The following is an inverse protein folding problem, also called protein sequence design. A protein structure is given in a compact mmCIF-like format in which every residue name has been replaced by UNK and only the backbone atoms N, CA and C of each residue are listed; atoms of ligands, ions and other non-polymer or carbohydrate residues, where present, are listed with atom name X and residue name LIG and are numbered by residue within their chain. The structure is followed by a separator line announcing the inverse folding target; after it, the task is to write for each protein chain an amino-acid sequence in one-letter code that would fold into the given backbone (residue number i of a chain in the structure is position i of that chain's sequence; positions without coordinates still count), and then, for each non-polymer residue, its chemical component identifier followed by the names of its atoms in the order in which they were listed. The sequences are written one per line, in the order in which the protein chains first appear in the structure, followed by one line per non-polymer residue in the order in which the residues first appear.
data_IF_788971798114
#
_entry.id   IF_788971798114
#
_cell.length_a   1.000
_cell.length_b   1.000
_cell.length_c   1.000
_cell.angle_alpha   90.00
_cell.angle_beta   90.00
_cell.angle_gamma   90.00
#
_symmetry.space_group_name_H-M   'P 1'
#
loop_
_entity.id
_entity.type
_entity.pdbx_description
1 polymer ?
#
# COMPACT_ATOMS: atom_id res chain seq x y z
N UNK A 1 -19.71 7.13 6.17
CA UNK A 1 -17.96 7.46 5.32
C UNK A 1 -18.10 7.62 3.79
N UNK A 2 -18.04 8.28 3.03
CA UNK A 2 -17.93 7.99 1.86
C UNK A 2 -16.72 6.86 0.99
N UNK A 3 -17.11 6.06 0.50
CA UNK A 3 -16.13 4.86 -0.47
C UNK A 3 -15.69 5.34 -2.04
N UNK A 4 -14.65 6.30 -2.00
CA UNK A 4 -14.66 6.35 -3.66
C UNK A 4 -14.10 4.99 -4.33
N UNK A 5 -14.44 4.88 -5.89
CA UNK A 5 -14.12 3.51 -5.95
C UNK A 5 -14.45 2.28 -5.68
N UNK A 6 -16.00 2.29 -4.90
CA UNK A 6 -16.04 1.20 -3.99
C UNK A 6 -16.28 0.29 -5.13
N UNK A 7 -16.14 0.14 -5.84
CA UNK A 7 -16.69 -1.13 -7.23
C UNK A 7 -15.26 -1.91 -7.54
N UNK A 8 -14.29 -1.37 -7.23
CA UNK A 8 -12.76 -1.42 -7.62
C UNK A 8 -12.78 -2.66 -6.65
N UNK A 9 -11.58 -3.76 -7.27
CA UNK A 9 -10.74 -4.57 -6.39
C UNK A 9 -10.51 -3.86 -4.70
N UNK A 10 -10.19 -3.20 -4.63
CA UNK A 10 -9.43 -2.09 -3.20
C UNK A 10 -10.85 -1.63 -2.38
N UNK A 11 -11.58 -1.22 -3.18
CA UNK A 11 -12.95 -0.75 -2.68
C UNK A 11 -14.08 -2.11 -2.18
N UNK A 12 -13.73 -2.94 -2.82
CA UNK A 12 -15.24 -3.94 -2.31
C UNK A 12 -14.42 -4.94 -1.06
N UNK A 13 -13.31 -4.62 -1.11
CA UNK A 13 -13.02 -5.42 0.39
C UNK A 13 -13.01 -4.27 1.12
N UNK A 14 -12.90 -3.14 1.16
CA UNK A 14 -13.21 -2.22 2.11
C UNK A 14 -14.81 -1.84 2.71
N UNK A 15 -15.30 -1.75 1.34
CA UNK A 15 -17.02 -2.02 1.83
C UNK A 15 -17.19 -2.99 2.55
N UNK A 16 -16.99 -4.55 2.39
CA UNK A 16 -17.41 -5.76 2.52
C UNK A 16 -17.35 -5.38 3.85
N UNK A 17 -15.63 -5.20 4.54
CA UNK A 17 -15.37 -5.04 5.75
C UNK A 17 -15.66 -4.39 6.36
N UNK A 18 -16.52 -2.84 6.31
CA UNK A 18 -16.84 -1.46 7.14
C UNK A 18 -18.36 -1.99 6.96
N UNK A 19 -18.88 -2.92 5.70
CA UNK A 19 -20.82 -2.98 5.90
C UNK A 19 -21.23 -3.48 7.18
N UNK A 20 -22.18 -2.41 7.32
CA UNK A 20 -22.84 -2.93 8.80
C UNK A 20 -22.16 -2.71 10.35
N UNK A 21 -21.00 -1.98 9.63
CA UNK A 21 -20.07 -1.45 11.54
C UNK A 21 -20.78 0.17 11.37
N UNK A 22 -20.39 0.47 10.22
CA UNK A 22 -20.64 2.11 9.51
C UNK A 22 -21.44 1.80 8.74
N UNK A 23 -21.96 3.56 8.63
CA UNK A 23 -22.97 4.18 7.62
C UNK A 23 -22.17 4.21 6.51
N UNK A 24 -22.31 3.50 5.37
CA UNK A 24 -21.48 3.70 4.56
C UNK A 24 -22.05 4.54 2.67
N UNK A 25 -21.41 5.09 2.14
CA UNK A 25 -21.54 5.73 0.86
C UNK A 25 -20.77 5.15 -0.05
N UNK A 26 -21.34 4.06 -0.97
CA UNK A 26 -20.72 3.91 -2.33
C UNK A 26 -21.04 4.30 -3.49
N UNK A 27 -19.59 5.01 -3.86
CA UNK A 27 -19.34 5.96 -5.32
C UNK A 27 -18.60 5.37 -6.30
N UNK A 28 -18.66 5.31 -7.24
CA UNK A 28 -18.32 5.29 -8.68
C UNK A 28 -19.34 5.84 -9.73
N UNK A 29 -18.58 5.88 -10.69
CA UNK A 29 -19.59 5.90 -11.77
C UNK A 29 -20.37 5.10 -12.75
N UNK A 30 -20.48 4.02 -12.83
CA UNK A 30 -21.79 2.80 -12.85
C UNK A 30 -22.38 2.84 -11.54
N UNK A 31 -23.50 3.19 -11.45
CA UNK A 31 -24.60 3.49 -10.35
C UNK A 31 -24.87 1.56 -9.95
N UNK A 32 -25.04 1.58 -11.18
CA UNK A 32 -25.76 -0.69 -11.22
C UNK A 32 -24.38 -1.18 -10.73
N UNK A 33 -23.44 -0.81 -10.74
CA UNK A 33 -22.27 -1.91 -9.58
C UNK A 33 -22.35 -1.75 -8.97
N UNK A 34 -22.36 -0.33 -8.35
CA UNK A 34 -22.57 0.10 -6.48
C UNK A 34 -23.80 -0.86 -5.88
N UNK A 35 -24.50 -0.23 -7.02
CA UNK A 35 -25.96 -1.23 -6.34
C UNK A 35 -26.02 -2.54 -6.34
N UNK A 36 -25.30 -3.51 -7.11
CA UNK A 36 -24.70 -4.76 -7.08
C UNK A 36 -24.19 -5.02 -5.84
N UNK A 37 -23.10 -4.58 -5.60
CA UNK A 37 -22.33 -4.40 -4.47
C UNK A 37 -23.29 -4.12 -3.13
N UNK A 38 -23.99 -3.46 -3.19
CA UNK A 38 -24.69 -3.04 -2.06
C UNK A 38 -25.62 -3.97 -1.92
N UNK A 39 -26.09 -4.94 -2.66
CA UNK A 39 -26.85 -5.88 -2.73
C UNK A 39 -26.00 -7.02 -2.10
N UNK A 40 -25.24 -7.20 -1.98
CA UNK A 40 -23.94 -8.01 -2.04
C UNK A 40 -24.24 -7.91 -0.56
N UNK A 41 -23.86 -6.38 0.30
CA UNK A 41 -24.02 -6.25 1.43
C UNK A 41 -24.88 -6.24 2.53
N UNK A 42 -26.38 -6.55 1.59
CA UNK A 42 -27.39 -6.77 2.85
C UNK A 42 -28.26 -5.70 2.47
N UNK A 43 -28.17 -4.72 1.38
CA UNK A 43 -29.01 -3.38 0.65
C UNK A 43 -28.42 -2.24 2.06
N UNK A 44 -27.03 -2.21 2.79
CA UNK A 44 -26.84 -1.37 3.93
C UNK A 44 -26.13 -0.48 4.05
N UNK A 45 -25.82 0.09 2.88
CA UNK A 45 -24.81 1.31 2.11
C UNK A 45 -25.85 1.91 1.10
N UNK A 46 -25.86 3.68 1.22
CA UNK A 46 -26.35 4.37 0.50
C UNK A 46 -25.58 4.20 -0.83
N UNK A 47 -26.27 4.61 -1.98
CA UNK A 47 -24.96 4.51 -3.21
C UNK A 47 -25.50 5.51 -3.93
N UNK A 48 -24.35 6.23 -4.29
CA UNK A 48 -24.31 7.28 -5.15
C UNK A 48 -23.47 7.37 -6.75
N UNK A 49 -23.92 7.59 -7.80
CA UNK A 49 -22.70 8.14 -9.05
C UNK A 49 -22.01 9.08 -8.56
N UNK A 50 -20.95 8.76 -8.85
CA UNK A 50 -19.80 9.99 -8.81
C UNK A 50 -18.84 9.73 -9.80
N UNK A 51 -18.53 10.72 -10.81
CA UNK A 51 -17.68 11.37 -11.80
C UNK A 51 -16.41 12.10 -11.01
N UNK A 52 -15.40 11.05 -10.79
CA UNK A 52 -14.33 12.57 -10.03
C UNK A 52 -13.93 13.81 -11.17
N UNK A 53 -13.85 13.31 -11.90
CA UNK A 53 -14.07 14.90 -12.87
C UNK A 53 -14.89 15.71 -13.27
N UNK A 54 -16.23 15.56 -12.62
CA UNK A 54 -17.09 16.87 -12.66
C UNK A 54 -17.21 17.29 -10.92
N UNK A 55 -16.38 18.24 -11.08
CA UNK A 55 -16.50 18.92 -9.29
C UNK A 55 -17.80 18.99 -8.88
N UNK A 56 -18.86 19.17 -9.20
CA UNK A 56 -20.66 19.05 -8.24
C UNK A 56 -20.83 17.65 -8.16
N UNK A 57 -20.60 16.56 -8.78
CA UNK A 57 -20.48 14.90 -8.66
C UNK A 57 -19.63 14.87 -7.26
N UNK A 58 -18.28 15.52 -7.56
CA UNK A 58 -17.71 14.93 -6.13
C UNK A 58 -17.72 15.65 -4.59
N UNK A 59 -18.48 17.02 -5.22
CA UNK A 59 -18.70 17.74 -3.94
C UNK A 59 -20.26 17.11 -3.24
N UNK A 60 -21.29 16.76 -4.07
CA UNK A 60 -22.29 16.37 -4.03
C UNK A 60 -22.21 14.72 -2.91
N UNK A 61 -21.27 14.20 -3.45
CA UNK A 61 -20.81 12.81 -3.04
C UNK A 61 -20.29 12.49 -1.32
N UNK A 62 -19.23 13.89 -1.59
CA UNK A 62 -18.62 14.31 0.02
C UNK A 62 -19.31 14.63 0.97
N UNK A 63 -20.69 15.62 0.64
CA UNK A 63 -21.60 16.41 1.36
C UNK A 63 -22.07 14.93 2.42
N UNK A 64 -21.86 15.77 3.77
CA UNK A 64 -22.27 14.84 5.10
C UNK A 64 -21.62 13.40 5.44
N UNK A 65 -20.58 13.11 4.61
CA UNK A 65 -19.98 12.17 5.19
C UNK A 65 -18.58 12.95 6.46
N UNK A 66 -18.52 12.22 7.16
CA UNK A 66 -17.27 12.65 8.59
C UNK A 66 -16.18 12.08 7.86
N UNK A 67 -16.22 11.07 6.47
CA UNK A 67 -14.39 10.44 6.32
C UNK A 67 -14.83 9.94 5.14
N UNK A 68 -14.09 10.62 3.76
CA UNK A 68 -13.94 10.21 2.33
C UNK A 68 -12.68 9.17 2.54
N UNK A 69 -13.36 7.64 1.85
CA UNK A 69 -12.09 7.05 1.73
C UNK A 69 -11.60 6.62 -0.19
N UNK A 70 -10.87 6.96 -0.56
CA UNK A 70 -9.84 6.92 -1.69
C UNK A 70 -9.35 5.74 -1.95
N UNK A 71 -10.34 4.80 -2.98
CA UNK A 71 -9.87 3.86 -3.38
C UNK A 71 -9.62 3.93 -5.06
N UNK A 72 -9.91 5.00 -5.40
CA UNK A 72 -9.99 5.24 -6.86
C UNK A 72 -8.83 5.47 -7.37
N UNK A 73 -8.35 4.91 -8.62
CA UNK A 73 -7.20 5.22 -9.29
C UNK A 73 -7.37 5.66 -10.81
N UNK A 74 -5.96 5.56 -11.59
CA UNK A 74 -4.86 5.91 -11.24
C UNK A 74 -4.88 7.05 -10.18
N UNK A 75 -4.22 6.86 -9.04
CA UNK A 75 -3.57 7.74 -7.97
C UNK A 75 -2.64 8.97 -8.54
N UNK A 76 -1.77 8.92 -9.37
CA UNK A 76 -1.33 9.99 -9.99
C UNK A 76 -2.16 10.59 -10.96
N UNK A 77 -3.02 10.47 -11.56
CA UNK A 77 -3.85 11.33 -11.92
C UNK A 77 -4.87 12.26 -11.27
N UNK A 78 -5.25 11.31 -9.78
CA UNK A 78 -6.53 11.97 -9.35
C UNK A 78 -5.91 13.18 -8.38
N UNK A 79 -4.64 12.54 -7.83
CA UNK A 79 -3.84 13.61 -6.93
C UNK A 79 -4.91 14.21 -5.90
N UNK A 80 -4.61 15.48 -5.68
CA UNK A 80 -5.33 15.93 -4.65
C UNK A 80 -7.33 16.30 -4.82
N UNK A 81 -7.72 15.79 -5.73
CA UNK A 81 -9.00 16.03 -6.48
C UNK A 81 -9.75 15.83 -5.31
N UNK A 82 -9.77 14.41 -4.86
CA UNK A 82 -10.86 13.97 -3.80
C UNK A 82 -10.58 14.58 -2.47
N UNK A 83 -9.34 14.80 -1.75
CA UNK A 83 -8.95 15.05 -1.13
C UNK A 83 -9.78 16.98 -0.80
N UNK A 84 -9.15 17.74 -1.24
CA UNK A 84 -9.62 18.81 -1.52
C UNK A 84 -11.44 18.86 -1.72
N UNK A 85 -12.04 17.80 -2.17
CA UNK A 85 -13.45 17.82 -2.31
C UNK A 85 -14.21 17.72 -0.81
N UNK A 86 -13.48 16.68 -0.39
CA UNK A 86 -13.68 15.79 0.94
C UNK A 86 -13.44 17.09 2.12
N UNK A 87 -12.18 17.79 2.31
CA UNK A 87 -12.12 18.85 3.32
C UNK A 87 -12.86 19.89 3.04
N UNK A 88 -12.85 20.48 1.53
CA UNK A 88 -14.08 21.76 1.22
C UNK A 88 -15.31 21.20 1.74
N UNK A 89 -15.89 19.98 1.83
CA UNK A 89 -17.08 19.24 2.41
C UNK A 89 -17.35 19.21 4.13
N UNK A 90 -16.22 19.75 4.66
CA UNK A 90 -16.17 19.50 6.20
C UNK A 90 -15.65 17.70 6.50
N UNK A 91 -15.33 17.42 5.80
CA UNK A 91 -15.02 15.49 5.74
C UNK A 91 -13.36 15.14 5.88
N UNK A 92 -13.24 14.25 7.26
CA UNK A 92 -11.68 13.85 7.29
C UNK A 92 -11.22 13.08 5.34
N UNK A 93 -9.95 13.12 5.32
CA UNK A 93 -9.71 12.21 3.93
C UNK A 93 -8.80 11.11 4.00
N UNK A 94 -8.88 10.21 3.50
CA UNK A 94 -8.27 8.75 4.09
C UNK A 94 -7.75 8.31 2.09
N UNK A 95 -6.40 7.97 1.93
CA UNK A 95 -6.01 7.72 0.69
C UNK A 95 -5.21 6.57 0.22
N UNK A 96 -5.67 5.16 -0.29
CA UNK A 96 -4.59 3.92 0.16
C UNK A 96 -3.82 4.15 -1.30
N UNK A 97 -3.86 5.10 -1.88
CA UNK A 97 -2.51 4.74 -2.76
C UNK A 97 -1.64 6.46 -3.20
N UNK A 98 -2.04 7.35 -2.72
CA UNK A 98 -1.66 9.07 -2.80
C UNK A 98 -0.16 8.54 -1.89
N UNK A 99 0.61 9.28 -2.17
CA UNK A 99 1.86 9.20 -1.12
C UNK A 99 2.83 10.89 -1.67
N UNK A 100 3.83 10.83 -1.95
CA UNK A 100 4.57 12.31 -1.94
C UNK A 100 4.22 13.37 -2.44
N UNK A 101 3.52 12.74 -3.90
CA UNK A 101 3.03 13.92 -4.87
C UNK A 101 1.56 14.72 -4.01
N UNK A 102 1.17 13.81 -3.75
CA UNK A 102 0.03 14.18 -2.82
C UNK A 102 0.07 14.43 -1.84
N UNK A 103 1.10 14.00 -0.84
CA UNK A 103 1.42 14.85 0.34
C UNK A 103 2.00 16.19 0.10
N UNK A 104 2.58 16.65 -0.71
CA UNK A 104 3.27 18.26 -1.21
C UNK A 104 2.07 18.82 -1.97
N UNK A 105 1.09 18.19 -2.08
CA UNK A 105 -0.03 19.44 -2.66
C UNK A 105 -0.92 19.69 -1.67
N UNK A 106 -0.93 18.96 -0.45
CA UNK A 106 -1.62 19.19 0.88
C UNK A 106 -0.88 19.81 2.16
N UNK A 107 0.37 19.81 2.41
CA UNK A 107 0.77 20.86 3.52
C UNK A 107 0.78 22.29 3.09
N UNK A 108 0.42 22.33 4.28
CA UNK A 108 0.07 24.01 5.03
C UNK A 108 -1.68 24.16 4.38
N UNK A 109 -2.40 23.40 3.71
CA UNK A 109 -3.77 23.46 3.40
C UNK A 109 -5.07 22.90 3.82
N UNK A 110 -4.70 21.96 5.06
CA UNK A 110 -5.67 21.39 6.15
C UNK A 110 -6.31 22.37 6.75
N UNK A 111 -7.52 22.29 6.90
CA UNK A 111 -8.35 23.14 7.95
C UNK A 111 -7.82 22.83 9.20
N UNK A 112 -7.82 23.57 10.10
CA UNK A 112 -7.85 23.01 12.08
C UNK A 112 -8.94 22.16 12.00
N UNK A 113 -8.39 20.87 12.95
CA UNK A 113 -9.42 19.78 13.44
C UNK A 113 -9.40 18.91 12.65
N UNK A 114 -8.90 18.73 11.19
CA UNK A 114 -9.28 17.72 10.14
C UNK A 114 -7.83 16.54 10.67
N UNK A 115 -8.06 15.76 9.64
CA UNK A 115 -7.36 14.28 9.84
C UNK A 115 -6.97 13.95 8.42
N UNK A 116 -6.22 13.78 8.07
CA UNK A 116 -5.65 13.49 6.39
C UNK A 116 -4.81 12.05 6.49
N UNK A 117 -4.82 11.04 6.31
CA UNK A 117 -4.41 9.79 6.08
C UNK A 117 -3.95 8.91 4.63
N UNK A 118 -2.91 9.25 4.51
CA UNK A 118 -2.26 9.06 2.85
C UNK A 118 -1.27 7.23 3.09
N UNK A 119 -1.02 7.06 2.20
CA UNK A 119 -0.41 5.42 1.98
C UNK A 119 -1.03 4.34 2.83
N UNK A 120 -2.28 4.36 2.84
CA UNK A 120 -3.23 3.39 3.70
C UNK A 120 -3.60 2.60 2.93
N UNK A 121 -2.26 1.42 2.00
CA UNK A 121 -2.16 0.00 0.99
C UNK A 121 -1.51 -0.85 1.10
N UNK A 122 -1.28 -1.78 0.64
CA UNK A 122 -0.22 -2.66 0.75
C UNK A 122 1.40 -2.37 0.57
N UNK A 123 1.30 -1.10 -0.74
CA UNK A 123 2.49 -0.48 -1.08
C UNK A 123 2.06 0.71 -1.61
N UNK A 124 2.49 2.21 -1.27
CA UNK A 124 2.85 1.90 0.22
C UNK A 124 1.29 1.58 1.35
N UNK A 125 2.14 1.89 2.65
CA UNK A 125 1.13 1.46 3.63
C UNK A 125 1.59 0.21 4.48
N UNK A 126 1.50 -0.78 4.55
CA UNK A 126 2.00 -1.88 4.97
C UNK A 126 3.14 -2.12 4.91
N UNK A 127 3.84 -1.99 3.55
CA UNK A 127 5.39 -1.65 3.24
C UNK A 127 6.31 -1.11 4.06
N UNK A 128 5.65 0.01 4.64
CA UNK A 128 6.45 0.56 5.81
C UNK A 128 6.51 0.55 7.17
N UNK A 129 4.91 -0.17 6.95
CA UNK A 129 4.85 -0.76 8.43
C UNK A 129 5.19 -2.04 9.04
N UNK A 130 5.48 -3.33 8.43
CA UNK A 130 5.60 -4.26 8.64
C UNK A 130 6.99 -4.30 9.00
N UNK A 131 8.14 -3.83 8.24
CA UNK A 131 9.44 -3.49 8.99
C UNK A 131 9.77 -2.68 10.63
N UNK A 132 8.80 -2.42 10.93
CA UNK A 132 8.45 -1.89 12.36
C UNK A 132 8.58 -2.70 13.16
N UNK A 133 7.58 -3.98 13.30
CA UNK A 133 7.79 -5.33 13.77
C UNK A 133 8.90 -5.92 14.27
N UNK A 134 10.16 -5.61 13.29
CA UNK A 134 11.16 -6.15 13.44
C UNK A 134 12.71 -4.96 13.98
N UNK A 135 11.87 -3.91 13.94
CA UNK A 135 12.95 -3.09 14.29
C UNK A 135 13.22 -2.18 15.43
N UNK A 136 12.13 -2.42 16.18
CA UNK A 136 11.53 -1.73 17.61
C UNK A 136 12.07 -2.86 18.65
N UNK A 137 12.49 -4.28 18.04
CA UNK A 137 13.73 -5.16 18.93
C UNK A 137 14.51 -4.94 18.71
N UNK A 138 15.16 -4.02 18.14
CA UNK A 138 16.68 -3.97 17.87
C UNK A 138 17.28 -2.52 18.82
N UNK A 139 18.55 -2.80 19.14
CA UNK A 139 19.04 -1.45 20.11
C UNK A 139 19.73 -0.67 19.12
N UNK A 140 20.22 -1.26 17.79
CA UNK A 140 21.06 -0.39 16.93
C UNK A 140 20.71 -1.56 15.78
N UNK A 141 20.07 -0.89 13.99
CA UNK A 141 19.77 -0.98 12.94
C UNK A 141 20.91 -1.08 12.35
N UNK A 142 22.00 -1.65 11.97
CA UNK A 142 23.58 -1.40 10.84
C UNK A 142 22.78 -1.96 9.47
N UNK A 143 21.93 -2.70 9.01
CA UNK A 143 21.44 -2.75 7.82
C UNK A 143 19.71 -3.18 7.57
N UNK A 144 19.56 -2.79 6.98
CA UNK A 144 17.35 -3.03 6.72
C UNK A 144 17.44 -2.92 5.13
N UNK A 145 17.05 -4.32 4.62
CA UNK A 145 16.46 -4.59 3.60
C UNK A 145 15.12 -5.31 3.18
N UNK A 146 14.54 -4.40 2.71
CA UNK A 146 12.82 -4.61 2.18
C UNK A 146 12.56 -4.64 1.10
N UNK A 147 12.29 -6.08 0.86
CA UNK A 147 11.56 -6.44 -0.50
C UNK A 147 10.49 -6.69 -0.78
N UNK A 148 9.61 -6.29 -1.83
CA UNK A 148 8.71 -6.14 -2.31
C UNK A 148 8.06 -6.82 -4.05
N UNK A 149 6.90 -7.37 -4.11
CA UNK A 149 6.77 -8.07 -5.03
C UNK A 149 5.58 -9.05 -5.48
N UNK A 150 5.59 -9.82 -6.35
CA UNK A 150 4.42 -10.75 -6.18
C UNK A 150 3.89 -11.44 -7.88
N UNK A 151 3.39 -12.06 -7.27
CA UNK A 151 3.22 -12.66 -9.01
C UNK A 151 1.23 -12.88 -8.64
N UNK A 152 1.02 -11.87 -9.61
CA UNK A 152 -0.52 -11.26 -9.43
C UNK A 152 -0.71 -10.87 -10.98
N UNK A 153 -2.24 -11.21 -11.29
CA UNK A 153 -2.86 -10.11 -12.62
C UNK A 153 -3.62 -8.75 -12.17
N UNK A 154 -2.31 -8.17 -12.84
CA UNK A 154 -2.87 -6.49 -12.92
C UNK A 154 -4.18 -6.11 -13.22
N UNK A 155 -5.18 -5.47 -12.98
CA UNK A 155 -6.21 -4.59 -13.30
C UNK A 155 -5.46 -3.31 -14.47
N UNK A 156 -6.35 -2.37 -14.96
CA UNK A 156 -5.83 -1.80 -16.22
C UNK A 156 -5.61 -0.48 -15.41
N UNK A 157 -6.29 -0.01 -14.04
CA UNK A 157 -5.74 0.82 -13.30
C UNK A 157 -4.33 0.85 -12.13
N UNK A 158 -4.01 -0.85 -12.05
CA UNK A 158 -3.27 -0.84 -11.02
C UNK A 158 -1.79 -0.56 -11.89
N UNK A 159 -2.16 -1.11 -13.16
CA UNK A 159 -1.06 -1.24 -14.62
C UNK A 159 -0.70 0.08 -14.98
N UNK A 160 -1.59 1.03 -15.31
CA UNK A 160 -1.57 2.31 -15.34
C UNK A 160 -0.62 3.32 -14.13
N UNK A 161 -1.21 2.93 -12.75
CA UNK A 161 -0.51 3.47 -11.60
C UNK A 161 1.00 3.30 -11.54
N UNK A 162 1.47 1.75 -11.85
CA UNK A 162 2.66 1.22 -11.80
C UNK A 162 3.03 1.67 -12.87
N UNK A 163 2.98 2.05 -13.89
CA UNK A 163 3.81 3.05 -15.48
C UNK A 163 3.93 4.54 -14.64
N UNK A 164 3.02 5.01 -14.35
CA UNK A 164 2.91 6.55 -13.94
C UNK A 164 3.87 6.53 -12.47
N UNK A 165 3.56 5.79 -11.82
CA UNK A 165 4.92 5.52 -10.72
C UNK A 165 6.43 5.82 -10.93
N UNK A 166 6.23 5.10 -11.86
CA UNK A 166 8.03 5.42 -12.76
C UNK A 166 8.85 6.23 -13.36
N UNK A 167 7.97 7.49 -13.27
CA UNK A 167 7.88 8.43 -13.86
C UNK A 167 7.72 10.24 -12.59
N UNK A 168 6.95 9.32 -11.96
CA UNK A 168 6.25 10.90 -10.65
C UNK A 168 6.82 10.58 -9.47
N UNK A 169 8.07 10.10 -9.17
CA UNK A 169 8.74 10.49 -7.93
C UNK A 169 8.25 9.62 -7.07
N UNK A 170 7.72 8.47 -7.08
CA UNK A 170 7.65 7.38 -5.83
C UNK A 170 8.85 6.67 -5.49
N UNK A 171 9.97 6.89 -6.11
CA UNK A 171 11.33 6.42 -5.87
C UNK A 171 12.31 6.35 -6.91
N UNK A 172 13.44 5.71 -6.76
CA UNK A 172 14.66 5.82 -7.08
C UNK A 172 15.41 4.56 -7.58
N UNK A 173 15.36 3.96 -8.61
CA UNK A 173 15.88 2.75 -9.70
C UNK A 173 17.56 2.77 -8.98
N UNK A 174 18.55 1.72 -8.71
CA UNK A 174 19.38 1.45 -8.37
C UNK A 174 19.98 3.07 -7.06
N UNK A 175 18.67 3.24 -6.15
CA UNK A 175 19.02 3.54 -5.25
C UNK A 175 19.61 2.75 -3.79
N UNK A 176 19.81 3.16 -2.64
CA UNK A 176 19.65 2.88 -1.26
C UNK A 176 19.98 3.60 -0.68
N UNK A 177 19.97 3.61 0.75
CA UNK A 177 20.25 4.47 2.17
C UNK A 177 21.85 4.14 2.48
N UNK A 178 22.30 5.14 3.07
CA UNK A 178 23.32 5.25 4.03
C UNK A 178 23.59 6.48 4.80
N UNK A 179 23.16 5.98 6.04
CA UNK A 179 23.23 7.28 7.25
C UNK A 179 22.91 8.70 6.58
N UNK A 180 21.75 8.24 6.48
CA UNK A 180 20.92 9.31 6.26
C UNK A 180 20.61 10.15 4.97
N UNK A 181 21.49 9.34 3.88
CA UNK A 181 21.52 9.72 2.60
C UNK A 181 21.09 8.74 1.54
N UNK A 182 20.58 9.73 0.54
CA UNK A 182 20.29 8.59 -0.58
C UNK A 182 21.16 8.37 -1.24
N UNK A 183 22.16 7.03 -1.87
CA UNK A 183 23.30 6.85 -1.86
C UNK A 183 22.58 6.05 -3.61
N UNK A 184 23.45 5.58 -4.64
CA UNK A 184 23.87 4.88 -5.46
C UNK A 184 23.95 3.28 -4.93
N UNK A 185 22.97 2.55 -5.33
CA UNK A 185 23.51 1.17 -4.60
C UNK A 185 24.40 0.47 -5.50
N UNK A 186 25.35 0.13 -4.63
CA UNK A 186 26.44 -0.70 -5.06
C UNK A 186 26.52 -2.40 -5.80
N UNK A 187 25.04 -2.50 -5.69
CA UNK A 187 24.52 -3.84 -5.83
C UNK A 187 24.33 -3.98 -6.67
N UNK A 188 24.54 -4.96 -7.81
CA UNK A 188 24.27 -5.68 -8.83
C UNK A 188 22.72 -4.81 -9.37
N UNK A 189 22.65 -4.41 -10.81
CA UNK A 189 20.97 -3.40 -11.09
C UNK A 189 20.20 -4.76 -11.04
N UNK A 190 20.47 -6.84 -11.46
CA UNK A 190 19.99 -7.74 -10.97
C UNK A 190 20.78 -8.27 -9.95
N UNK A 191 19.59 -8.90 -9.12
CA UNK A 191 20.13 -10.21 -8.08
C UNK A 191 19.04 -11.36 -8.42
N UNK A 192 20.14 -12.34 -8.12
CA UNK A 192 19.21 -13.39 -8.29
C UNK A 192 19.29 -14.14 -6.52
N UNK A 193 18.24 -13.82 -5.95
CA UNK A 193 17.52 -13.92 -4.53
C UNK A 193 17.01 -15.58 -4.33
N UNK A 194 17.81 -15.89 -3.52
CA UNK A 194 16.85 -17.58 -3.15
C UNK A 194 17.16 -17.08 -1.47
N UNK A 195 15.71 -17.56 -1.06
CA UNK A 195 15.46 -17.51 0.44
C UNK A 195 14.30 -18.57 0.17
N UNK A 196 14.22 -19.20 1.84
CA UNK A 196 12.85 -20.24 1.85
C UNK A 196 11.67 -19.45 1.84
N UNK A 197 11.65 -18.08 2.54
CA UNK A 197 10.48 -17.54 1.66
C UNK A 197 9.73 -16.63 0.42
N UNK A 198 10.78 -17.58 -0.41
CA UNK A 198 10.83 -17.14 -1.80
C UNK A 198 9.92 -18.41 -2.48
N UNK A 199 9.20 -18.14 -3.50
CA UNK A 199 8.37 -19.25 -4.38
C UNK A 199 9.95 -20.07 -4.80
N UNK A 200 9.75 -21.49 -5.23
CA UNK A 200 11.10 -22.40 -6.00
C UNK A 200 11.41 -21.08 -7.42
N UNK A 201 10.69 -20.83 -8.06
CA UNK A 201 10.94 -20.01 -9.22
C UNK A 201 12.26 -19.16 -9.17
N UNK A 202 13.07 -19.00 -10.03
CA UNK A 202 14.51 -17.70 -9.90
C UNK A 202 13.82 -16.40 -9.88
N UNK A 203 13.31 -15.58 -8.68
CA UNK A 203 13.18 -14.43 -8.12
C UNK A 203 14.31 -13.59 -8.56
N UNK A 204 14.18 -12.18 -9.46
CA UNK A 204 15.24 -12.07 -9.48
C UNK A 204 14.39 -10.16 -8.27
N UNK A 205 16.16 -9.81 -7.50
CA UNK A 205 15.83 -8.51 -7.12
C UNK A 205 16.46 -7.39 -7.55
N UNK A 206 15.61 -6.25 -7.68
CA UNK A 206 15.79 -5.05 -8.62
C UNK A 206 16.07 -4.13 -7.31
N UNK A 207 16.98 -3.51 -6.93
CA UNK A 207 17.49 -1.99 -6.27
C UNK A 207 16.44 -1.25 -6.46
N UNK A 208 15.59 -0.78 -5.53
CA UNK A 208 14.84 0.41 -5.73
C UNK A 208 14.34 1.01 -4.58
N UNK A 209 14.72 2.19 -4.09
CA UNK A 209 14.00 3.01 -2.72
C UNK A 209 12.99 3.52 -2.98
N UNK A 210 12.29 3.57 -2.25
CA UNK A 210 10.44 4.19 -2.59
C UNK A 210 10.53 5.30 -2.07
N UNK A 211 10.22 6.44 -1.73
CA UNK A 211 9.90 7.40 -0.83
C UNK A 211 9.49 7.37 0.47
N UNK A 212 8.54 6.08 0.41
CA UNK A 212 8.23 5.45 2.06
C UNK A 212 9.58 5.00 2.40
N UNK A 213 10.16 4.10 1.81
CA UNK A 213 11.46 3.24 2.28
C UNK A 213 12.68 4.63 2.58
N UNK A 214 12.70 5.78 2.10
CA UNK A 214 13.13 6.98 2.86
C UNK A 214 12.65 7.29 4.06
N UNK A 215 11.36 7.42 4.13
CA UNK A 215 10.88 7.54 5.69
C UNK A 215 11.19 6.55 6.36
N UNK A 216 10.80 5.39 6.33
CA UNK A 216 11.35 4.50 6.89
C UNK A 216 12.66 4.57 7.90
N UNK A 217 13.45 4.47 6.45
CA UNK A 217 14.92 4.89 6.74
C UNK A 217 15.51 5.92 7.90
N UNK A 218 14.27 7.19 7.46
CA UNK A 218 14.82 8.39 8.60
C UNK A 218 14.43 8.30 9.67
N UNK A 219 13.13 7.50 9.96
CA UNK A 219 11.96 6.94 11.18
C UNK A 219 13.07 6.03 11.90
N UNK A 220 13.52 5.29 11.31
CA UNK A 220 14.50 4.11 11.98
C UNK A 220 15.78 4.07 11.92
N UNK A 221 16.87 5.09 12.37
CA UNK A 221 17.89 5.31 12.19
C UNK A 221 19.32 4.48 11.71
N UNK A 222 18.84 3.97 10.37
CA UNK A 222 19.54 2.38 10.03
C UNK A 222 21.17 3.43 9.45
N UNK A 223 22.15 2.37 9.18
CA UNK A 223 23.53 2.45 8.56
C UNK A 223 23.18 2.39 7.41
N UNK A 224 22.17 1.14 6.91
CA UNK A 224 22.82 0.96 5.12
C UNK A 224 21.16 0.24 5.09
N UNK A 225 20.30 1.44 4.43
CA UNK A 225 19.30 0.67 3.96
C UNK A 225 18.75 0.33 2.22
N UNK A 226 18.54 -0.72 2.10
CA UNK A 226 18.16 -0.88 1.03
C UNK A 226 16.51 -1.62 0.49
N UNK A 227 15.54 -1.14 -0.02
CA UNK A 227 14.51 -1.42 -1.23
C UNK A 227 14.93 -2.38 -2.27
N UNK A 228 14.13 -3.05 -2.52
CA UNK A 228 14.00 -3.99 -3.91
C UNK A 228 12.63 -4.84 -4.10
N UNK A 229 12.75 -4.29 -5.74
CA UNK A 229 11.56 -5.38 -6.36
C UNK A 229 11.47 -6.43 -6.87
N UNK A 230 10.95 -7.16 -6.45
CA UNK A 230 10.77 -8.53 -7.32
C UNK A 230 10.27 -8.83 -8.08
N UNK A 231 11.23 -9.18 -8.77
CA UNK A 231 10.25 -10.44 -9.98
C UNK A 231 10.66 -11.70 -10.60
N UNK A 232 9.55 -12.27 -10.87
CA UNK A 232 10.06 -13.79 -11.53
C UNK A 232 10.61 -14.25 -12.79
N UNK A 233 10.86 -12.57 -13.34
CA UNK A 233 11.11 -12.50 -15.04
C UNK A 233 9.73 -13.15 -15.47
N UNK A 234 10.20 -13.31 -16.75
CA UNK A 234 8.58 -13.89 -17.94
C UNK A 234 7.61 -12.82 -18.42
N UNK A 235 6.47 -13.13 -19.07
CA UNK A 235 6.34 -11.85 -19.71
C UNK A 235 5.78 -10.27 -19.25
N UNK A 236 5.79 -10.24 -18.03
CA UNK A 236 5.57 -9.03 -17.24
C UNK A 236 6.72 -8.60 -17.06
N UNK A 237 7.77 -8.98 -16.85
CA UNK A 237 9.48 -8.34 -16.75
C UNK A 237 9.97 -7.76 -18.39
N UNK A 238 9.33 -8.65 -19.37
CA UNK A 238 10.05 -8.11 -19.96
C UNK A 238 8.94 -7.21 -20.90
N UNK A 239 7.39 -7.19 -20.68
CA UNK A 239 7.09 -6.07 -21.28
C UNK A 239 7.59 -4.88 -20.42
N UNK A 240 7.79 -4.83 -19.17
CA UNK A 240 8.14 -3.65 -18.32
C UNK A 240 9.55 -2.88 -19.33
N UNK A 241 10.39 -4.16 -19.23
CA UNK A 241 11.85 -3.85 -20.15
C UNK A 241 11.52 -2.94 -21.00
N UNK A 242 11.04 -3.26 -22.00
CA UNK A 242 10.05 -2.78 -23.46
C UNK A 242 9.57 -1.37 -23.15
N UNK A 243 8.49 -1.21 -22.32
CA UNK A 243 8.18 0.02 -21.95
C UNK A 243 8.98 1.10 -21.39
N UNK A 244 10.01 0.71 -20.40
CA UNK A 244 11.62 0.95 -19.98
C UNK A 244 11.75 1.95 -21.09
N UNK A 245 12.35 1.22 -22.24
CA UNK A 245 13.11 1.74 -23.31
C UNK A 245 12.58 2.15 -24.21
N UNK A 246 11.05 2.92 -23.74
CA UNK A 246 10.09 3.88 -24.54
C UNK A 246 9.94 5.37 -24.13
N UNK A 247 10.24 5.90 -24.83
CA UNK A 247 9.94 7.63 -24.27
C UNK A 247 9.01 7.70 -23.26
N UNK A 248 9.99 8.43 -21.95
CA UNK A 248 8.52 8.54 -21.16
C UNK A 248 7.13 8.91 -21.05
N UNK A 249 6.85 10.04 -22.10
CA UNK A 249 5.31 10.39 -22.02
C UNK A 249 4.90 9.49 -22.64
N UNK A 250 5.18 8.05 -23.51
CA UNK A 250 4.49 6.89 -24.29
C UNK A 250 4.65 5.92 -23.25
N UNK A 251 5.11 6.17 -22.05
CA UNK A 251 4.74 4.97 -21.13
C UNK A 251 3.10 4.05 -20.71
N UNK A 252 2.56 5.57 -20.56
CA UNK A 252 1.64 5.54 -19.45
C UNK A 252 0.53 5.49 -20.83
N UNK A 253 0.92 5.13 -22.09
CA UNK A 253 0.08 5.06 -23.40
C UNK A 253 -1.19 3.49 -22.83
N UNK A 254 -2.03 3.56 -23.63
CA UNK A 254 -3.61 2.40 -23.18
C UNK A 254 -2.80 1.45 -23.67
N UNK A 255 -2.13 0.96 -24.77
CA UNK A 255 -1.51 0.00 -25.30
C UNK A 255 -0.72 -0.50 -25.05
N UNK A 256 0.58 0.46 -23.50
CA UNK A 256 1.35 -0.27 -22.84
C UNK A 256 0.74 -0.83 -21.56
N UNK A 257 -0.08 0.29 -21.08
CA UNK A 257 -1.32 -0.71 -20.20
C UNK A 257 -2.14 -1.64 -20.20
N UNK A 258 -2.76 -2.01 -21.50
CA UNK A 258 -3.54 -3.06 -22.20
C UNK A 258 -2.35 -4.34 -21.90
N UNK A 259 -0.74 -3.98 -22.46
CA UNK A 259 0.33 -4.82 -22.82
C UNK A 259 0.78 -5.21 -21.12
N UNK A 260 0.78 -4.47 -20.08
CA UNK A 260 0.81 -5.41 -18.77
C UNK A 260 -0.02 -5.94 -18.18
N UNK A 261 -1.33 -5.97 -18.48
CA UNK A 261 -2.40 -6.38 -18.25
C UNK A 261 -2.21 -7.75 -18.85
N UNK A 262 -2.12 -7.72 -19.77
CA UNK A 262 -2.12 -9.38 -20.94
C UNK A 262 -0.87 -10.46 -20.45
N UNK A 263 0.37 -9.35 -20.17
CA UNK A 263 1.74 -9.71 -19.56
C UNK A 263 1.27 -10.51 -18.02
N UNK A 264 0.98 -9.97 -17.16
CA UNK A 264 0.91 -10.30 -15.71
C UNK A 264 -0.41 -11.73 -16.19
N UNK A 265 -1.40 -11.64 -16.64
CA UNK A 265 -2.31 -12.56 -17.14
C UNK A 265 -1.67 -13.87 -17.57
N UNK A 266 -0.66 -13.69 -18.69
CA UNK A 266 0.05 -14.76 -18.97
C UNK A 266 0.83 -15.42 -17.77
N UNK A 267 1.69 -14.74 -17.19
CA UNK A 267 2.30 -15.33 -15.94
C UNK A 267 1.74 -15.86 -15.03
N UNK A 268 0.44 -15.53 -14.39
CA UNK A 268 -0.27 -15.91 -13.67
C UNK A 268 -0.84 -17.44 -14.00
N UNK A 269 -1.21 -17.17 -15.30
CA UNK A 269 -2.27 -18.56 -15.97
C UNK A 269 -1.45 -20.08 -15.56
N UNK A 270 -2.02 -20.87 -14.56
CA UNK A 270 -2.06 -22.30 -14.17
C UNK A 270 -1.19 -22.41 -12.75
N UNK A 271 -1.05 -21.08 -12.49
CA UNK A 271 0.08 -20.45 -11.31
C UNK A 271 -0.72 -20.19 -10.13
N UNK A 272 -0.66 -20.44 -8.94
CA UNK A 272 -0.80 -19.79 -7.77
C UNK A 272 -0.70 -18.15 -7.19
N UNK A 273 -1.31 -17.29 -7.60
CA UNK A 273 -1.14 -15.71 -7.45
C UNK A 273 -0.58 -15.85 -5.70
N UNK A 274 0.18 -14.73 -5.72
CA UNK A 274 0.93 -14.44 -4.56
C UNK A 274 1.27 -12.75 -4.26
N UNK A 275 1.43 -12.33 -3.50
CA UNK A 275 2.02 -10.71 -2.78
C UNK A 275 2.77 -10.97 -1.84
N UNK A 276 3.85 -10.46 -1.60
CA UNK A 276 4.94 -10.51 -0.81
C UNK A 276 5.76 -9.38 -0.35
N UNK A 277 5.57 -9.58 0.88
CA UNK A 277 6.61 -8.41 1.92
C UNK A 277 7.31 -9.46 2.21
N UNK A 278 8.64 -8.77 2.59
CA UNK A 278 9.97 -9.05 3.24
C UNK A 278 11.05 -8.37 3.71
N UNK A 279 11.66 -8.57 5.43
CA UNK A 279 12.50 -7.62 5.29
C UNK A 279 13.74 -8.61 6.10
N UNK A 280 14.84 -8.16 5.69
CA UNK A 280 16.06 -9.06 6.61
C UNK A 280 16.78 -7.58 6.88
N UNK A 281 17.01 -8.07 8.42
CA UNK A 281 17.72 -6.45 9.29
C UNK A 281 18.92 -7.54 10.21
N UNK A 282 20.14 -6.71 10.25
CA UNK A 282 21.81 -6.60 10.76
C UNK A 282 21.39 -5.83 11.82
N UNK A 283 21.92 -6.25 12.97
CA UNK A 283 21.94 -5.03 14.22
C UNK A 283 22.08 -5.96 15.33
N UNK A 284 22.16 -4.79 16.32
CA UNK A 284 22.73 -5.24 17.80
C UNK A 284 21.40 -5.70 18.56
N UNK A 285 21.21 -6.50 19.07
CA UNK A 285 19.66 -7.08 20.07
C UNK A 285 20.23 -7.80 21.05
N UNK A 286 19.91 -7.33 22.32
CA UNK A 286 20.42 -7.63 23.57
C UNK A 286 21.95 -7.74 23.69
N UNK A 287 22.56 -6.51 23.69
CA UNK A 287 24.13 -6.25 23.00
C UNK A 287 24.75 -7.45 22.38
N UNK A 288 23.95 -8.03 21.37
CA UNK A 288 25.05 -9.24 20.47
C UNK A 288 24.30 -8.63 19.35
N UNK A 289 25.30 -9.05 17.88
CA UNK A 289 24.70 -8.41 16.51
C UNK A 289 24.16 -10.14 16.06
N UNK A 290 22.62 -9.91 15.75
CA UNK A 290 21.77 -10.16 15.28
C UNK A 290 21.24 -10.24 14.00
N UNK A 291 20.80 -11.40 13.30
CA UNK A 291 20.47 -11.22 12.03
C UNK A 291 18.94 -11.53 12.35
N UNK A 292 17.80 -10.99 11.44
CA UNK A 292 16.52 -11.77 11.72
C UNK A 292 15.87 -11.40 10.00
N UNK A 293 14.68 -11.77 10.41
CA UNK A 293 13.95 -11.74 8.98
C UNK A 293 12.14 -12.17 9.11
N UNK A 294 11.41 -11.42 8.31
CA UNK A 294 10.13 -11.24 8.60
C UNK A 294 9.69 -11.48 7.44
N UNK A 295 8.79 -12.01 7.46
CA UNK A 295 7.48 -11.73 6.15
C UNK A 295 6.13 -12.34 5.75
N UNK A 296 5.62 -11.57 5.20
CA UNK A 296 4.25 -11.83 4.45
C UNK A 296 3.90 -12.00 3.71
N UNK A 297 3.11 -13.13 2.85
CA UNK A 297 2.66 -13.71 1.61
C UNK A 297 1.20 -13.94 1.64
N UNK A 298 0.32 -13.02 0.90
CA UNK A 298 -1.15 -13.23 0.69
C UNK A 298 -1.46 -13.55 -0.83
N UNK A 299 -2.72 -14.20 -0.72
CA UNK A 299 -3.12 -14.38 -2.14
C UNK A 299 -3.38 -13.08 -3.57
N UNK A 300 -3.66 -11.55 -2.87
CA UNK A 300 -4.69 -10.70 -3.37
C UNK A 300 -3.98 -9.48 -2.53
N UNK A 301 -3.38 -8.43 -3.29
CA UNK A 301 -2.73 -7.69 -3.34
C UNK A 301 -3.68 -6.36 -2.98
N UNK A 302 -4.71 -6.27 -3.29
CA UNK A 302 -6.15 -5.52 -3.08
C UNK A 302 -6.83 -6.24 -2.37
N UNK A 303 -6.79 -6.95 -1.93
CA UNK A 303 -7.36 -7.40 -0.33
C UNK A 303 -6.73 -7.22 0.96
N UNK A 304 -5.29 -7.32 0.60
CA UNK A 304 -4.37 -6.52 1.55
C UNK A 304 -4.68 -5.31 1.51
N UNK A 305 -4.70 -4.21 0.54
CA UNK A 305 -4.27 -2.82 0.54
C UNK A 305 -5.75 -2.27 1.31
N UNK A 306 -7.18 -3.00 0.74
CA UNK A 306 -8.11 -2.56 1.25
C UNK A 306 -8.28 -3.13 2.71
N UNK A 307 -7.58 -3.99 2.81
CA UNK A 307 -7.98 -4.88 4.74
C UNK A 307 -7.14 -3.45 5.47
N UNK A 308 -5.82 -3.22 4.95
CA UNK A 308 -5.02 -1.84 5.80
C UNK A 308 -6.50 -0.25 5.68
N UNK A 309 -6.94 -0.40 4.75
CA UNK A 309 -7.99 1.21 4.78
C UNK A 309 -8.62 1.07 5.43
N UNK A 310 -9.47 -0.72 5.77
CA UNK A 310 -10.47 -0.62 6.64
C UNK A 310 -10.23 -0.58 7.93
N UNK A 311 -8.88 -1.00 8.58
CA UNK A 311 -8.28 -1.16 9.64
C UNK A 311 -7.73 0.34 9.77
N UNK A 312 -7.50 1.16 9.15
CA UNK A 312 -7.46 2.80 9.48
C UNK A 312 -8.59 3.27 9.73
N UNK A 313 -10.32 3.19 8.62
CA UNK A 313 -11.41 3.73 8.86
C UNK A 313 -11.66 3.06 10.14
N UNK A 314 -11.35 2.52 11.13
CA UNK A 314 -12.11 1.81 11.97
C UNK A 314 -11.30 2.16 13.19
N UNK A 315 -10.45 2.64 13.34
CA UNK A 315 -9.51 3.57 14.03
C UNK A 315 -9.39 4.42 13.80
N UNK A 316 -10.47 5.31 13.10
CA UNK A 316 -10.03 6.82 12.62
C UNK A 316 -9.99 7.62 13.60
N UNK A 317 -10.77 7.45 14.56
CA UNK A 317 -10.91 8.38 16.01
C UNK A 317 -9.76 8.21 17.03
N UNK A 318 -8.90 7.30 16.84
CA UNK A 318 -7.82 6.97 17.56
C UNK A 318 -6.50 7.80 17.11
N UNK A 319 -6.83 8.40 15.61
CA UNK A 319 -5.53 8.98 14.55
C UNK A 319 -5.30 10.21 15.11
N UNK A 320 -4.26 10.75 15.04
CA UNK A 320 -3.96 12.09 15.05
C UNK A 320 -4.88 13.11 13.86
N UNK A 321 -4.68 14.25 14.81
CA UNK A 321 -4.97 15.80 13.47
C UNK A 321 -4.02 15.53 12.77
N UNK A 322 -4.62 16.16 11.41
CA UNK A 322 -3.44 16.49 10.43
C UNK A 322 -3.12 15.60 9.37
N UNK A 323 -1.61 15.88 8.87
CA UNK A 323 -1.34 15.22 7.43
C UNK A 323 -0.71 13.76 7.61
N UNK A 324 -1.16 12.87 7.31
CA UNK A 324 0.20 11.78 8.18
C UNK A 324 0.14 10.35 6.99
N UNK A 325 1.31 9.77 6.96
CA UNK A 325 1.17 8.57 6.30
C UNK A 325 0.90 7.52 7.50
N UNK A 326 -0.02 6.22 6.93
CA UNK A 326 -0.40 5.12 7.95
C UNK A 326 0.93 5.03 8.31
N UNK A 327 1.63 4.61 7.93
CA UNK A 327 3.07 3.62 8.70
C UNK A 327 3.50 4.81 9.60
N UNK A 328 3.51 5.72 10.16
CA UNK A 328 4.45 6.44 11.32
C UNK A 328 3.21 6.70 12.34
N UNK A 329 1.66 6.77 11.95
CA UNK A 329 1.01 6.82 13.23
C UNK A 329 -0.04 5.22 13.49
N UNK A 330 -0.20 4.34 12.45
CA UNK A 330 -0.45 3.27 12.95
C UNK A 330 0.10 2.52 14.22
N UNK A 331 -0.29 1.65 14.78
CA UNK A 331 0.26 0.57 15.58
C UNK A 331 0.44 -0.81 14.57
N UNK A 332 1.49 -1.48 14.18
CA UNK A 332 2.06 -2.17 13.45
C UNK A 332 1.50 -3.50 13.78
N UNK A 333 1.33 -4.31 15.21
CA UNK A 333 1.34 -5.35 16.06
C UNK A 333 -0.18 -5.46 15.60
N UNK A 334 -1.24 -4.05 16.07
CA UNK A 334 -2.93 -4.78 16.07
C UNK A 334 -3.16 -4.55 14.48
N UNK A 335 -2.55 -3.63 13.52
CA UNK A 335 -3.08 -3.82 12.40
C UNK A 335 -2.51 -5.26 11.55
N UNK A 336 -1.58 -5.67 12.37
CA UNK A 336 -1.29 -7.38 11.62
C UNK A 336 -2.22 -8.45 12.19
N UNK A 337 -2.69 -8.58 13.23
CA UNK A 337 -3.53 -9.45 13.54
C UNK A 337 -5.08 -9.01 12.89
N UNK A 338 -4.89 -7.63 13.17
CA UNK A 338 -6.27 -7.76 12.48
C UNK A 338 -5.99 -8.03 10.93
N UNK A 339 -5.41 -7.84 10.19
CA UNK A 339 -4.94 -8.52 8.56
C UNK A 339 -5.47 -9.92 8.55
N UNK A 340 -4.56 -10.50 9.40
CA UNK A 340 -4.48 -12.20 9.67
C UNK A 340 -5.74 -12.64 9.99
N UNK A 341 -7.04 -11.85 11.18
CA UNK A 341 -8.39 -12.53 11.06
C UNK A 341 -9.02 -11.97 10.11
N UNK A 342 -8.84 -10.87 8.96
CA UNK A 342 -9.63 -10.62 8.03
C UNK A 342 -8.95 -11.47 7.03
N UNK A 343 -8.05 -11.97 6.66
CA UNK A 343 -7.26 -12.58 5.34
C UNK A 343 -6.77 -13.91 5.70
N UNK A 344 -7.52 -15.18 6.21
CA UNK A 344 -7.21 -16.09 6.85
C UNK A 344 -6.30 -17.15 5.40
N UNK A 345 -6.00 -16.36 4.38
CA UNK A 345 -5.15 -16.94 3.43
C UNK A 345 -3.80 -16.35 3.42
N UNK A 346 -3.79 -15.35 4.66
CA UNK A 346 -2.25 -14.86 4.87
C UNK A 346 -1.37 -15.53 5.26
N UNK A 347 -0.38 -15.81 5.08
CA UNK A 347 0.53 -16.31 6.28
C UNK A 347 1.79 -15.49 6.03
N UNK A 348 2.40 -15.47 7.83
CA UNK A 348 3.09 -14.34 8.03
C UNK A 348 4.60 -15.00 8.64
N UNK A 349 5.44 -14.80 8.69
CA UNK A 349 6.66 -15.52 9.51
C UNK A 349 7.51 -14.32 10.45
N UNK A 350 7.47 -14.73 11.52
CA UNK A 350 7.91 -13.48 12.18
C UNK A 350 9.21 -13.95 13.25
N UNK A 351 10.48 -13.57 13.52
CA UNK A 351 11.40 -14.79 14.51
C UNK A 351 10.20 -14.29 15.76
N UNK A 352 10.79 -15.58 17.20
CA UNK A 352 10.64 -15.39 18.08
C UNK A 352 10.22 -14.47 19.23
N UNK A 353 11.03 -13.43 19.42
CA UNK A 353 10.81 -12.31 19.73
C UNK A 353 10.13 -10.88 19.46
N UNK A 354 9.79 -10.89 17.90
CA UNK A 354 8.98 -10.59 17.42
C UNK A 354 7.31 -10.98 17.04
N UNK A 355 7.05 -12.29 17.58
CA UNK A 355 5.96 -13.10 17.69
C UNK A 355 5.39 -12.83 18.99
N UNK A 356 6.40 -12.52 20.25
CA UNK A 356 5.51 -12.64 21.15
C UNK A 356 4.88 -11.11 21.58
N UNK A 357 5.36 -10.15 20.28
CA UNK A 357 4.87 -8.82 20.80
C UNK A 357 3.46 -8.75 20.26
N UNK A 358 2.74 -10.20 19.01
CA UNK A 358 1.46 -10.88 18.60
C UNK A 358 0.68 -11.30 19.23
N UNK A 359 1.45 -12.10 21.15
CA UNK A 359 0.97 -12.83 21.37
C UNK A 359 0.40 -12.69 22.83
N UNK A 360 0.25 -11.15 23.12
CA UNK A 360 -0.40 -11.02 24.33
C UNK A 360 -1.76 -9.95 23.90
N UNK A 361 -3.01 -10.76 23.78
CA UNK A 361 -4.08 -10.22 24.66
C UNK A 361 -4.00 -9.81 25.80
N UNK A 362 -3.68 -8.30 26.51
CA UNK A 362 -4.11 -8.24 27.47
C UNK A 362 -6.01 -8.75 27.94
N UNK A 363 -5.19 -10.27 29.09
CA UNK A 363 -5.97 -10.58 29.41
C UNK A 363 -6.57 -9.79 31.25
N UNK A 364 -7.22 -8.67 30.88
CA UNK A 364 -7.90 -8.41 32.24
C UNK A 364 -7.53 -7.52 33.17
N UNK A 365 -7.70 -6.82 33.63
CA UNK A 365 -8.04 -6.38 35.20
C UNK A 365 -9.94 -5.60 35.22
N UNK A 366 -10.23 -6.38 36.19
CA UNK A 366 -11.87 -6.99 36.62
C UNK A 366 -12.98 -5.36 36.71
#
# INVERSE_FOLDING_TARGET
MGLVGAYGSVGRQVAQLLAGKVALRLGGRDPRQAEQLNQQLGARAEVRALDLWEPQSLADFCAGCSLVINCAGPSYRILDRVARAALAAGADYLDVGGDDPLHERLVGQLPAGHRVLLSAGMLPGLSGLFPQLLTQSFQRVDALRCYAGGLGRLSATAAEDFLLSLGNGFGQAQCGWCEGQVVRSTASAEQALQRDWLPPAGVQAYPYLSTEQQRLFGDVPVRHGQGFNLFEGGQLAAALQRIQGSAPEARSSAQNIAALVQASALDVAGRRPYQLLAVEIDGLREGRQQQASAWLRASDGSRLTGSVAAFCALQWAHLPEGLHYAAQVLDATACLEQLLRWLPDTRVHLPDFAAVALAEPEEGVL
#
